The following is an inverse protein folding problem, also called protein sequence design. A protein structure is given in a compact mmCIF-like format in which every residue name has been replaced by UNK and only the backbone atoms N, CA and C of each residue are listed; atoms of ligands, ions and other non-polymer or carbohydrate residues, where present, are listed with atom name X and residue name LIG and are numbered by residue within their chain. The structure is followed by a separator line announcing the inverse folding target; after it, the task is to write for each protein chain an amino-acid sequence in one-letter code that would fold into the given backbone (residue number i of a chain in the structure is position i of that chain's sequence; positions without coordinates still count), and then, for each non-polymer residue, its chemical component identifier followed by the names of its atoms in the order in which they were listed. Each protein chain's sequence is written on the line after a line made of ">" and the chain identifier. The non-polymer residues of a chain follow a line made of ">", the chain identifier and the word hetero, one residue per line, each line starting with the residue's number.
data_IF_293323957259
#
_entry.id   IF_293323957259
#
_cell.length_a   1.000
_cell.length_b   1.000
_cell.length_c   1.000
_cell.angle_alpha   90.00
_cell.angle_beta   90.00
_cell.angle_gamma   90.00
#
_symmetry.space_group_name_H-M   'P 1'
#
loop_
_entity.id
_entity.type
_entity.pdbx_description
1 polymer ?
#
# COMPACT_ATOMS: atom_id res chain seq x y z
N UNK A 1 -8.53 -11.01 11.52
CA UNK A 1 -9.07 -10.91 9.96
C UNK A 1 -7.77 -10.32 9.23
N UNK A 2 -7.12 -11.24 8.33
CA UNK A 2 -5.90 -10.90 7.69
C UNK A 2 -6.61 -9.90 6.46
N UNK A 3 -6.37 -8.74 7.01
CA UNK A 3 -6.81 -7.53 6.19
C UNK A 3 -5.65 -7.10 4.98
N UNK A 4 -5.48 -7.92 4.02
CA UNK A 4 -4.87 -7.46 2.82
C UNK A 4 -5.33 -6.11 2.28
N UNK A 5 -4.64 -5.37 2.35
CA UNK A 5 -4.76 -3.56 1.95
C UNK A 5 -5.22 -3.90 0.34
N UNK A 6 -6.09 -3.88 -0.42
CA UNK A 6 -6.84 -4.00 -1.47
C UNK A 6 -5.29 -3.50 -2.87
N UNK A 7 -4.95 -4.03 -3.61
CA UNK A 7 -4.21 -3.36 -4.45
C UNK A 7 -4.90 -2.53 -5.15
N UNK A 8 -4.70 -1.30 -5.25
CA UNK A 8 -5.40 -0.11 -5.97
C UNK A 8 -4.66 0.53 -7.10
N UNK A 9 -3.53 0.10 -7.42
CA UNK A 9 -2.62 0.60 -8.54
C UNK A 9 -3.66 0.82 -9.45
N UNK A 10 -3.36 1.44 -10.47
CA UNK A 10 -3.57 1.99 -11.50
C UNK A 10 -3.41 1.63 -13.00
N UNK A 11 -2.33 1.10 -12.92
CA UNK A 11 -1.69 0.94 -14.12
C UNK A 11 -2.23 -0.65 -14.95
N UNK A 12 -2.86 -1.60 -14.71
CA UNK A 12 -3.59 -2.45 -14.80
C UNK A 12 -4.82 -2.12 -14.46
N UNK A 13 -6.12 -2.58 -15.61
CA UNK A 13 -7.13 -2.27 -15.02
C UNK A 13 -7.70 -3.34 -14.20
N UNK A 14 -8.71 -3.42 -13.49
CA UNK A 14 -9.10 -3.96 -12.24
C UNK A 14 -10.61 -4.20 -12.15
N UNK A 15 -11.52 -5.22 -11.32
CA UNK A 15 -12.68 -4.69 -11.57
C UNK A 15 -13.36 -4.04 -10.74
N UNK A 16 -14.54 -3.04 -11.17
CA UNK A 16 -15.10 -2.03 -10.13
C UNK A 16 -15.07 -1.84 -8.87
N UNK A 17 -15.88 -3.12 -8.93
CA UNK A 17 -16.38 -3.70 -7.06
C UNK A 17 -14.47 -3.27 -6.47
N UNK A 18 -13.51 -3.55 -6.99
CA UNK A 18 -12.17 -3.26 -6.39
C UNK A 18 -11.81 -1.83 -6.33
N UNK A 19 -11.97 -0.94 -6.96
CA UNK A 19 -11.97 0.31 -7.48
C UNK A 19 -12.96 0.89 -5.71
N UNK A 20 -13.99 0.43 -5.67
CA UNK A 20 -15.89 0.71 -4.96
C UNK A 20 -14.70 0.78 -4.13
N UNK A 21 -14.02 -0.61 -3.30
CA UNK A 21 -13.68 -0.59 -1.71
C UNK A 21 -12.14 -0.16 -1.91
N UNK A 22 -11.25 -0.10 -2.65
CA UNK A 22 -10.12 1.30 -2.34
C UNK A 22 -10.41 2.41 -2.23
N UNK A 23 -11.51 2.53 -3.06
CA UNK A 23 -12.51 4.21 -2.47
C UNK A 23 -13.09 4.42 -1.05
N UNK A 24 -13.56 3.43 -0.73
CA UNK A 24 -14.10 3.06 0.82
C UNK A 24 -12.81 2.94 1.71
N UNK A 25 -11.67 2.61 1.13
CA UNK A 25 -10.62 2.60 2.56
C UNK A 25 -9.89 3.59 2.39
N UNK A 26 -10.10 4.55 1.31
CA UNK A 26 -9.09 5.60 0.98
C UNK A 26 -9.58 6.96 1.02
N UNK A 27 -10.91 7.03 0.34
CA UNK A 27 -11.57 8.16 0.85
C UNK A 27 -12.40 8.25 1.67
N UNK A 28 -13.32 9.36 2.26
CA UNK A 28 -13.54 9.87 3.27
C UNK A 28 -15.16 10.23 2.83
N UNK A 29 -15.95 9.30 3.95
CA UNK A 29 -17.43 9.63 3.34
C UNK A 29 -17.74 10.88 3.23
N UNK A 30 -18.30 11.18 2.09
CA UNK A 30 -19.19 11.81 0.94
C UNK A 30 -18.23 13.11 0.41
N UNK A 31 -16.93 12.77 0.48
CA UNK A 31 -15.78 13.31 -0.87
C UNK A 31 -16.00 12.76 -1.82
N UNK A 32 -15.56 13.58 -2.98
CA UNK A 32 -15.24 13.51 -4.11
C UNK A 32 -13.85 12.60 -4.49
N UNK A 33 -13.74 12.44 -5.52
CA UNK A 33 -11.99 11.57 -5.65
C UNK A 33 -11.19 13.10 -5.38
N UNK A 34 -11.35 13.92 -5.17
CA UNK A 34 -10.32 15.19 -4.73
C UNK A 34 -10.31 14.78 -2.68
N UNK A 35 -10.75 14.18 -2.23
CA UNK A 35 -11.16 13.95 -1.15
C UNK A 35 -10.33 12.87 -0.20
N UNK A 36 -9.83 12.05 -1.12
CA UNK A 36 -9.29 10.72 -1.21
C UNK A 36 -7.78 10.68 -0.75
N UNK A 37 -7.36 10.04 0.43
CA UNK A 37 -5.67 9.91 0.60
C UNK A 37 -5.15 9.14 -0.44
N UNK A 38 -4.31 9.37 -0.91
CA UNK A 38 -3.18 8.74 -1.27
C UNK A 38 -3.28 9.10 -2.92
N UNK A 39 -2.13 8.44 -4.09
CA UNK A 39 -2.61 9.09 -4.97
C UNK A 39 -3.42 8.83 -5.95
N UNK A 40 -4.43 7.39 -5.63
CA UNK A 40 -5.07 6.51 -6.07
C UNK A 40 -6.65 7.99 -6.25
N UNK A 41 -6.57 8.68 -5.00
CA UNK A 41 -8.07 9.85 -4.79
C UNK A 41 -7.87 10.33 -6.72
N UNK A 42 -6.59 11.08 -6.77
CA UNK A 42 -6.56 11.73 -7.87
C UNK A 42 -6.25 10.82 -9.27
N UNK A 43 -6.04 9.68 -9.23
CA UNK A 43 -6.14 9.02 -10.73
C UNK A 43 -6.61 7.54 -10.98
N UNK A 44 -8.07 8.05 -9.64
CA UNK A 44 -8.76 7.12 -9.72
C UNK A 44 -9.53 6.95 -10.79
N UNK A 45 -9.77 8.31 -11.14
CA UNK A 45 -10.55 9.21 -12.22
C UNK A 45 -10.05 8.63 -13.76
N UNK A 46 -8.73 8.26 -13.49
CA UNK A 46 -8.05 7.79 -14.97
C UNK A 46 -8.02 6.11 -15.20
N UNK A 47 -8.46 5.31 -13.75
CA UNK A 47 -8.21 4.31 -13.61
C UNK A 47 -9.44 3.83 -15.23
N UNK A 48 -9.38 2.26 -15.55
CA UNK A 48 -9.82 1.71 -16.19
C UNK A 48 -10.54 0.59 -15.10
N UNK A 49 -11.90 0.16 -15.49
CA UNK A 49 -12.27 -1.21 -14.03
C UNK A 49 -13.93 -1.83 -15.43
N UNK A 50 -13.85 -3.05 -14.92
CA UNK A 50 -14.62 -3.82 -16.00
C UNK A 50 -15.25 -4.63 -15.03
N UNK A 51 -16.67 -4.93 -15.38
CA UNK A 51 -17.54 -5.73 -14.66
C UNK A 51 -17.82 -7.05 -15.63
N UNK A 52 -17.69 -8.51 -15.40
CA UNK A 52 -18.54 -9.75 -16.07
C UNK A 52 -19.45 -9.55 -15.96
N UNK A 53 -20.39 -9.83 -17.26
CA UNK A 53 -21.94 -10.15 -17.49
C UNK A 53 -22.15 -11.31 -16.77
N UNK A 54 -23.80 -11.16 -15.82
CA UNK A 54 -24.38 -12.15 -15.43
C UNK A 54 -23.23 -12.62 -14.43
N UNK A 55 -22.19 -12.36 -14.17
CA UNK A 55 -21.85 -12.14 -12.02
C UNK A 55 -22.49 -11.53 -11.21
N UNK A 56 -22.27 -11.86 -10.09
CA UNK A 56 -22.91 -11.00 -9.11
C UNK A 56 -21.48 -10.48 -8.04
N UNK A 57 -21.64 -9.74 -7.60
CA UNK A 57 -21.10 -8.79 -6.90
C UNK A 57 -19.61 -9.73 -6.16
N UNK A 58 -20.16 -10.69 -5.61
CA UNK A 58 -19.42 -11.70 -4.85
C UNK A 58 -18.36 -12.59 -5.96
N UNK A 59 -18.89 -12.47 -7.60
CA UNK A 59 -18.71 -13.58 -8.21
C UNK A 59 -17.59 -12.99 -9.48
N UNK A 60 -17.68 -11.47 -9.01
CA UNK A 60 -16.28 -10.54 -9.70
C UNK A 60 -15.16 -10.88 -9.50
N UNK A 61 -14.38 -11.56 -10.21
CA UNK A 61 -12.75 -11.29 -9.79
C UNK A 61 -12.25 -10.13 -10.73
N UNK A 62 -10.91 -9.51 -10.29
CA UNK A 62 -10.00 -9.11 -11.20
C UNK A 62 -8.89 -9.04 -11.97
N UNK A 63 -9.39 -10.58 -12.46
CA UNK A 63 -8.48 -11.21 -13.62
C UNK A 63 -9.15 -10.72 -15.19
N UNK A 64 -8.18 -9.81 -15.89
CA UNK A 64 -7.74 -9.26 -16.85
C UNK A 64 -8.51 -10.12 -18.14
N UNK A 65 -9.58 -9.76 -18.72
CA UNK A 65 -10.30 -10.79 -19.74
C UNK A 65 -9.42 -10.83 -20.21
N UNK A 66 -10.11 -11.90 -21.61
CA UNK A 66 -9.19 -11.75 -23.20
C UNK A 66 -9.17 -10.45 -24.13
N UNK A 67 -8.10 -10.33 -24.40
CA UNK A 67 -8.90 -9.47 -25.90
C UNK A 67 -10.00 -10.28 -26.47
N UNK A 68 -10.89 -9.76 -26.95
CA UNK A 68 -12.08 -10.12 -27.91
C UNK A 68 -13.06 -10.70 -26.78
N UNK A 69 -13.32 -10.59 -25.70
CA UNK A 69 -14.13 -11.11 -24.69
C UNK A 69 -15.06 -10.24 -24.79
N UNK A 70 -16.68 -10.86 -25.10
CA UNK A 70 -17.55 -9.81 -25.26
C UNK A 70 -18.51 -9.74 -23.72
N UNK A 71 -17.95 -10.44 -23.04
CA UNK A 71 -18.97 -11.20 -21.67
C UNK A 71 -19.03 -9.98 -20.93
N UNK A 72 -17.42 -8.90 -21.14
CA UNK A 72 -17.65 -7.88 -20.57
C UNK A 72 -17.69 -6.35 -20.47
N UNK A 73 -18.36 -5.62 -19.64
CA UNK A 73 -18.62 -3.92 -19.61
C UNK A 73 -17.32 -3.31 -18.56
N UNK A 74 -16.86 -2.23 -19.78
CA UNK A 74 -15.65 -1.32 -19.41
C UNK A 74 -15.96 -0.22 -19.09
N UNK A 75 -15.33 0.29 -17.90
CA UNK A 75 -15.88 1.71 -17.25
C UNK A 75 -14.48 2.50 -17.04
N UNK A 76 -14.50 4.18 -17.59
CA UNK A 76 -13.50 4.67 -16.77
C UNK A 76 -14.52 5.32 -15.36
N UNK A 77 -13.16 5.10 -14.74
CA UNK A 77 -14.14 5.33 -12.97
C UNK A 77 -14.03 7.08 -12.82
N UNK A 78 -14.63 7.53 -12.47
CA UNK A 78 -15.17 8.79 -12.54
C UNK A 78 -14.19 9.92 -11.78
N UNK A 79 -13.38 10.89 -12.58
CA UNK A 79 -12.51 11.77 -11.94
C UNK A 79 -12.74 12.91 -11.16
N UNK A 80 -14.06 13.03 -11.65
CA UNK A 80 -14.48 13.98 -9.82
C UNK A 80 -16.27 13.78 -9.85
N UNK A 81 -16.41 14.30 -8.38
CA UNK A 81 -17.88 14.24 -7.71
C UNK A 81 -17.87 13.17 -6.76
N UNK A 82 -18.99 12.65 -6.36
CA UNK A 82 -19.11 11.43 -5.48
C UNK A 82 -19.20 10.02 -6.53
N UNK A 83 -18.29 9.37 -6.32
CA UNK A 83 -18.67 7.90 -7.16
C UNK A 83 -20.08 7.38 -6.45
N UNK A 84 -21.13 7.93 -7.37
CA UNK A 84 -22.45 6.75 -7.51
C UNK A 84 -22.53 5.12 -8.29
N UNK A 85 -21.77 4.45 -6.97
CA UNK A 85 -22.12 2.96 -7.40
C UNK A 85 -23.36 2.55 -7.17
N UNK A 86 -24.15 2.72 -8.15
CA UNK A 86 -25.40 2.07 -8.66
C UNK A 86 -25.58 1.06 -9.13
N UNK A 87 -26.22 0.11 -7.70
CA UNK A 87 -26.03 -1.40 -7.67
C UNK A 87 -24.44 -1.99 -7.99
N UNK A 88 -23.69 -1.50 -7.61
CA UNK A 88 -21.92 -1.66 -7.77
C UNK A 88 -21.42 -1.56 -9.17
N UNK A 89 -21.96 -0.49 -9.97
CA UNK A 89 -21.85 -0.18 -11.52
C UNK A 89 -21.34 0.92 -11.19
N UNK A 90 -20.61 1.60 -11.95
CA UNK A 90 -20.39 3.16 -12.94
C UNK A 90 -21.38 3.66 -13.51
N UNK A 91 -21.72 5.06 -13.47
CA UNK A 91 -22.70 5.67 -14.17
C UNK A 91 -22.52 5.25 -15.82
N UNK A 92 -23.51 4.72 -17.05
CA UNK A 92 -23.82 4.94 -17.97
C UNK A 92 -22.96 5.40 -18.82
N UNK A 93 -22.79 6.83 -18.17
CA UNK A 93 -22.02 7.72 -19.41
C UNK A 93 -20.72 7.38 -19.35
N UNK A 94 -20.05 6.98 -17.92
CA UNK A 94 -18.67 6.26 -17.66
C UNK A 94 -18.31 4.94 -18.50
N UNK A 95 -19.10 4.69 -19.49
CA UNK A 95 -18.78 3.14 -20.13
C UNK A 95 -17.90 3.64 -21.15
N UNK A 96 -16.53 2.79 -21.10
CA UNK A 96 -15.37 2.86 -22.21
C UNK A 96 -15.94 2.62 -23.53
N UNK A 97 -15.25 2.95 -24.72
CA UNK A 97 -15.54 2.85 -26.26
C UNK A 97 -13.96 1.80 -26.53
N UNK A 98 -14.67 0.54 -27.66
CA UNK A 98 -13.07 -0.40 -27.64
C UNK A 98 -11.57 0.10 -27.43
N UNK A 99 -11.48 1.34 -28.14
CA UNK A 99 -10.21 1.46 -28.51
C UNK A 99 -9.72 2.32 -27.29
N UNK A 100 -10.40 2.27 -26.48
CA UNK A 100 -10.02 2.88 -24.81
C UNK A 100 -9.77 1.27 -23.87
N UNK A 101 -10.04 0.01 -24.16
CA UNK A 101 -9.80 -1.01 -23.44
C UNK A 101 -8.00 -0.77 -23.24
N UNK A 102 -7.97 -2.05 -22.18
CA UNK A 102 -6.45 -2.55 -22.07
C UNK A 102 -5.17 -1.91 -21.82
N UNK A 103 -5.43 -0.12 -21.98
CA UNK A 103 -4.19 0.14 -21.81
C UNK A 103 -3.59 0.35 -20.21
N UNK A 104 -1.79 0.21 -20.36
CA UNK A 104 -1.44 0.47 -19.52
C UNK A 104 -0.73 1.83 -19.24
N UNK A 105 -1.00 2.45 -18.53
CA UNK A 105 -0.72 3.95 -17.96
C UNK A 105 0.88 3.72 -18.22
N UNK A 106 1.57 4.72 -18.87
CA UNK A 106 2.88 5.50 -18.95
C UNK A 106 3.43 4.17 -20.41
N UNK A 107 2.53 3.71 -20.84
CA UNK A 107 3.25 2.16 -21.55
C UNK A 107 2.82 2.73 -22.87
N UNK A 108 3.54 3.22 -23.74
CA UNK A 108 2.80 3.56 -25.09
C UNK A 108 2.78 2.98 -26.01
N UNK A 109 3.58 1.51 -25.49
CA UNK A 109 3.86 0.32 -26.61
C UNK A 109 3.47 -0.95 -25.90
N UNK A 110 2.97 -1.35 -24.73
CA UNK A 110 2.35 -2.47 -23.94
C UNK A 110 0.89 -2.47 -23.57
N UNK A 111 0.31 -3.46 -23.56
CA UNK A 111 -0.87 -3.71 -23.11
C UNK A 111 -1.60 -4.77 -22.00
N UNK A 112 -2.38 -4.38 -20.94
CA UNK A 112 -2.50 -5.79 -19.66
C UNK A 112 -3.22 -6.65 -20.96
N UNK A 113 -2.49 -8.22 -20.32
CA UNK A 113 -3.86 -9.02 -20.97
C UNK A 113 -4.06 -9.90 -20.40
N UNK A 114 -4.32 -11.30 -20.51
CA UNK A 114 -5.12 -11.78 -19.45
C UNK A 114 -3.78 -13.01 -19.13
N UNK A 115 -3.64 -13.26 -17.69
CA UNK A 115 -2.69 -14.09 -17.12
C UNK A 115 -2.37 -15.22 -17.69
N UNK A 116 -3.56 -15.90 -17.93
CA UNK A 116 -3.48 -17.36 -18.67
C UNK A 116 -2.62 -17.07 -20.29
N UNK A 117 -2.45 -16.10 -20.84
CA UNK A 117 -1.31 -15.86 -21.76
C UNK A 117 0.12 -16.09 -21.49
N UNK A 118 0.19 -15.79 -20.29
CA UNK A 118 1.47 -15.45 -19.83
C UNK A 118 2.41 -17.06 -19.42
N UNK A 119 3.39 -16.95 -19.01
CA UNK A 119 4.12 -18.26 -17.99
C UNK A 119 3.40 -19.00 -16.82
N UNK A 120 3.14 -19.53 -16.63
CA UNK A 120 2.44 -20.00 -15.32
C UNK A 120 1.74 -18.86 -14.54
N UNK A 121 1.19 -18.03 -15.11
CA UNK A 121 -0.21 -17.28 -14.71
C UNK A 121 0.54 -15.91 -14.17
N UNK A 122 1.93 -15.63 -14.30
CA UNK A 122 2.51 -15.11 -13.65
C UNK A 122 3.01 -15.16 -11.69
N UNK A 123 2.47 -16.65 -11.98
CA UNK A 123 2.22 -16.90 -10.54
C UNK A 123 1.20 -16.45 -9.38
N UNK A 124 0.43 -15.77 -10.33
CA UNK A 124 -0.35 -15.32 -9.38
C UNK A 124 -0.04 -13.71 -8.70
N UNK A 125 1.19 -13.30 -8.80
CA UNK A 125 2.09 -12.08 -8.34
C UNK A 125 2.74 -11.32 -9.38
N UNK A 126 2.15 -11.02 -10.61
CA UNK A 126 2.31 -10.12 -11.67
C UNK A 126 0.87 -9.42 -12.31
N UNK A 127 1.40 -8.58 -13.50
CA UNK A 127 0.24 -8.54 -14.09
C UNK A 127 1.18 -9.01 -15.30
N UNK A 128 0.26 -9.59 -16.41
CA UNK A 128 0.37 -9.89 -18.24
C UNK A 128 0.33 -9.43 -18.86
N UNK A 129 1.44 -8.71 -19.62
CA UNK A 129 1.79 -7.87 -20.49
C UNK A 129 1.95 -8.00 -22.01
N UNK A 130 1.95 -7.77 -22.84
CA UNK A 130 1.93 -8.01 -24.45
C UNK A 130 2.53 -6.44 -25.08
N UNK A 131 3.98 -7.32 -25.35
CA UNK A 131 4.23 -5.89 -26.39
C UNK A 131 4.24 -5.63 -27.56
N UNK A 132 3.90 -4.93 -28.11
CA UNK A 132 3.64 -4.39 -29.50
C UNK A 132 4.33 -4.94 -30.61
N UNK A 133 5.39 -5.36 -30.19
CA UNK A 133 6.03 -6.25 -30.95
C UNK A 133 6.44 -7.38 -31.15
N UNK A 134 4.73 -8.16 -30.48
CA UNK A 134 4.73 -9.45 -30.15
C UNK A 134 5.76 -10.03 -28.97
N UNK A 135 5.04 -11.28 -28.27
CA UNK A 135 5.50 -12.02 -27.48
C UNK A 135 4.83 -11.17 -25.88
N UNK A 136 4.68 -12.06 -24.96
CA UNK A 136 3.89 -11.66 -23.59
C UNK A 136 5.53 -11.53 -22.03
N UNK A 137 5.03 -11.27 -21.50
CA UNK A 137 5.71 -11.18 -20.46
C UNK A 137 5.13 -10.79 -18.75
N UNK A 138 5.60 -11.29 -17.65
CA UNK A 138 5.22 -11.03 -16.29
C UNK A 138 5.77 -9.46 -16.00
N UNK A 139 5.38 -8.53 -15.44
CA UNK A 139 5.45 -7.84 -14.83
C UNK A 139 5.40 -8.24 -13.33
N UNK A 140 6.45 -8.60 -12.76
CA UNK A 140 6.02 -8.93 -10.99
C UNK A 140 5.99 -7.97 -10.42
N UNK A 141 5.17 -8.16 -9.11
CA UNK A 141 4.56 -7.22 -8.10
C UNK A 141 5.65 -7.33 -7.43
N UNK A 142 5.76 -6.06 -6.90
CA UNK A 142 7.32 -5.71 -5.57
C UNK A 142 7.81 -7.08 -4.68
N UNK A 143 8.93 -7.40 -4.50
CA UNK A 143 9.43 -8.19 -3.97
C UNK A 143 8.72 -9.77 -4.75
N UNK A 144 8.81 -9.65 -5.48
CA UNK A 144 9.07 -10.98 -6.94
C UNK A 144 9.59 -10.63 -7.78
N UNK A 145 10.13 -11.56 -8.33
CA UNK A 145 10.80 -11.68 -9.46
C UNK A 145 10.98 -13.27 -10.23
N UNK A 146 11.78 -12.95 -11.25
CA UNK A 146 11.62 -14.31 -12.33
C UNK A 146 10.62 -14.53 -13.46
N UNK A 147 10.82 -15.06 -14.63
CA UNK A 147 10.44 -14.58 -15.57
C UNK A 147 8.67 -14.80 -15.51
N UNK A 148 8.15 -15.69 -14.38
CA UNK A 148 6.56 -15.89 -13.86
C UNK A 148 6.32 -15.14 -12.41
N UNK A 149 7.32 -14.31 -11.92
CA UNK A 149 7.19 -13.81 -10.62
C UNK A 149 7.40 -14.88 -9.59
N UNK A 150 7.86 -15.89 -9.66
CA UNK A 150 7.73 -17.26 -9.02
C UNK A 150 8.41 -17.42 -7.86
N UNK A 151 9.55 -16.31 -8.24
CA UNK A 151 10.74 -16.45 -6.62
C UNK A 151 10.45 -15.17 -6.07
N UNK A 152 10.80 -15.40 -4.79
CA UNK A 152 10.70 -13.88 -4.11
C UNK A 152 11.87 -13.24 -3.92
N UNK A 153 11.72 -11.86 -3.88
CA UNK A 153 12.43 -10.53 -3.74
C UNK A 153 12.82 -9.69 -2.71
N UNK A 154 13.84 -10.63 -1.73
CA UNK A 154 13.85 -10.30 -0.63
C UNK A 154 14.72 -9.17 0.10
N UNK A 155 15.55 -8.87 -1.52
CA UNK A 155 16.60 -7.87 -1.48
C UNK A 155 15.83 -6.41 -1.40
N UNK A 156 15.32 -5.99 -2.72
CA UNK A 156 14.00 -5.07 -2.43
C UNK A 156 13.05 -4.82 -2.17
N UNK A 157 12.19 -5.84 -1.50
CA UNK A 157 11.29 -5.93 -0.85
C UNK A 157 10.93 -5.13 0.28
N UNK A 158 11.29 -5.62 0.93
CA UNK A 158 11.54 -4.94 2.48
C UNK A 158 12.35 -3.79 3.10
N UNK A 159 11.58 -2.97 2.18
CA UNK A 159 12.81 -1.36 2.39
C UNK A 159 13.25 -0.84 3.30
N UNK A 160 12.92 -0.87 4.46
CA UNK A 160 13.24 -0.63 5.97
C UNK A 160 13.98 -2.06 6.71
N UNK A 161 14.20 -3.10 6.43
CA UNK A 161 14.04 -4.05 7.23
C UNK A 161 14.57 -5.46 6.20
N UNK A 162 15.70 -5.66 5.30
CA UNK A 162 15.56 -6.48 4.56
C UNK A 162 15.56 -8.12 5.04
N UNK A 163 15.82 -8.05 6.28
CA UNK A 163 16.47 -8.86 6.87
C UNK A 163 14.99 -9.99 7.92
N UNK A 164 14.25 -8.68 8.16
CA UNK A 164 13.47 -8.66 9.45
C UNK A 164 14.05 -8.88 10.49
N UNK A 165 14.99 -8.77 11.11
CA UNK A 165 16.15 -8.82 12.09
C UNK A 165 15.93 -10.26 12.40
N UNK A 166 16.02 -11.34 11.30
CA UNK A 166 15.90 -12.62 11.78
C UNK A 166 14.81 -13.44 11.97
N UNK A 167 13.55 -12.10 12.52
CA UNK A 167 12.24 -12.66 13.04
C UNK A 167 11.74 -11.85 12.48
N UNK A 168 10.93 -12.86 11.46
CA UNK A 168 10.26 -12.72 10.71
C UNK A 168 10.49 -13.06 9.03
N UNK A 169 9.73 -12.95 8.57
CA UNK A 169 10.07 -13.69 7.04
C UNK A 169 9.09 -12.39 6.56
N UNK A 170 9.96 -11.30 4.89
CA UNK A 170 9.78 -10.67 4.39
C UNK A 170 8.52 -10.45 3.04
N UNK A 171 7.52 -10.41 3.23
CA UNK A 171 6.26 -10.51 2.20
C UNK A 171 5.72 -9.20 1.90
N UNK A 172 5.59 -8.94 0.42
CA UNK A 172 5.41 -7.78 -0.08
C UNK A 172 5.30 -6.31 0.09
N UNK A 173 7.16 -6.34 0.50
CA UNK A 173 7.49 -5.76 1.23
C UNK A 173 7.35 -5.12 2.69
N UNK A 174 6.93 -6.36 3.61
CA UNK A 174 6.89 -5.97 4.77
C UNK A 174 7.12 -7.15 5.77
N UNK A 175 7.63 -6.75 6.74
CA UNK A 175 7.96 -7.70 8.02
C UNK A 175 7.21 -8.50 8.72
N UNK A 176 6.66 -9.58 8.09
CA UNK A 176 5.56 -10.40 9.05
C UNK A 176 5.99 -11.02 9.83
N UNK A 177 6.16 -10.62 11.26
CA UNK A 177 7.19 -10.82 12.36
C UNK A 177 7.02 -12.39 13.18
N UNK A 178 7.53 -13.11 13.52
CA UNK A 178 7.59 -14.69 14.20
C UNK A 178 6.40 -14.29 15.74
N UNK A 179 5.88 -15.18 15.98
CA UNK A 179 4.98 -14.57 17.51
C UNK A 179 6.32 -14.39 18.39
N UNK A 180 5.77 -13.47 19.05
CA UNK A 180 6.45 -12.33 20.52
C UNK A 180 7.17 -11.58 19.40
N UNK A 181 7.10 -11.38 18.47
CA UNK A 181 7.89 -10.36 17.55
C UNK A 181 6.92 -9.28 16.89
N UNK A 182 7.24 -7.86 16.77
CA UNK A 182 6.52 -7.04 16.39
C UNK A 182 7.34 -5.56 15.77
N UNK A 183 6.49 -5.16 15.19
CA UNK A 183 7.16 -3.77 14.57
C UNK A 183 7.75 -3.66 13.36
N UNK A 184 8.10 -2.63 12.91
CA UNK A 184 7.98 -2.62 11.07
C UNK A 184 9.70 -3.08 10.73
N UNK A 185 10.93 -3.82 11.54
CA UNK A 185 11.42 -4.68 11.37
C UNK A 185 11.67 -5.71 12.51
N UNK A 186 10.43 -5.87 12.80
CA UNK A 186 10.33 -7.57 14.01
C UNK A 186 11.64 -6.81 15.04
N UNK A 187 11.66 -5.66 15.47
CA UNK A 187 12.65 -5.29 16.34
C UNK A 187 12.75 -5.46 18.03
N UNK A 188 11.04 -5.91 18.33
CA UNK A 188 10.97 -5.57 19.62
C UNK A 188 10.29 -6.96 19.65
N UNK A 189 10.33 -7.67 21.15
CA UNK A 189 9.56 -8.37 21.62
C UNK A 189 9.12 -8.71 22.81
N UNK A 190 9.24 -7.34 23.56
CA UNK A 190 9.08 -6.32 25.01
C UNK A 190 8.43 -5.70 24.97
N UNK A 191 7.13 -4.97 25.83
CA UNK A 191 6.84 -3.89 26.32
C UNK A 191 7.52 -3.50 27.44
N UNK A 192 8.01 -2.25 27.60
CA UNK A 192 8.47 -1.80 28.71
C UNK A 192 7.72 -0.74 29.78
N UNK A 193 7.71 -1.67 31.05
CA UNK A 193 7.15 -0.92 32.21
C UNK A 193 7.80 0.35 33.06
N UNK A 194 7.58 0.78 33.39
CA UNK A 194 8.47 1.26 34.53
C UNK A 194 7.92 0.40 36.14
N UNK A 195 9.10 0.48 36.70
CA UNK A 195 9.24 -0.07 38.49
C UNK A 195 8.51 1.42 39.08
N UNK A 196 7.48 0.95 39.98
CA UNK A 196 6.73 1.94 40.82
C UNK A 196 7.48 3.25 41.55
N UNK A 197 6.91 4.31 41.29
CA UNK A 197 7.63 5.04 41.94
C UNK A 197 9.12 6.16 41.04
N UNK A 198 9.11 5.23 40.18
CA UNK A 198 10.28 5.64 39.09
C UNK A 198 9.53 6.99 37.92
N UNK A 199 10.88 8.20 38.39
CA UNK A 199 10.43 9.55 37.47
C UNK A 199 11.19 8.98 35.76
N UNK A 200 10.37 10.07 35.00
CA UNK A 200 10.56 10.03 33.65
C UNK A 200 11.68 11.28 33.68
N UNK A 201 13.15 10.93 33.51
CA UNK A 201 13.81 11.90 33.32
C UNK A 201 15.14 11.47 32.37
N UNK A 202 14.40 12.15 30.69
CA UNK A 202 15.56 12.47 29.75
C UNK A 202 16.62 12.72 30.13
N UNK A 203 17.91 12.06 29.36
CA UNK A 203 19.38 12.38 29.36
C UNK A 203 19.53 13.82 28.66
N UNK A 204 20.46 14.54 29.71
CA UNK A 204 20.49 16.03 28.88
C UNK A 204 21.62 15.69 27.84
N UNK A 205 22.38 14.62 27.82
CA UNK A 205 23.92 14.49 27.12
C UNK A 205 23.47 13.23 26.09
N UNK A 206 22.85 12.56 26.11
CA UNK A 206 22.51 11.64 25.03
C UNK A 206 21.28 11.54 24.88
N UNK A 207 20.70 11.53 23.47
CA UNK A 207 19.75 11.76 22.93
C UNK A 207 18.77 10.28 22.48
N UNK A 208 17.51 10.13 22.68
CA UNK A 208 16.94 9.22 22.98
C UNK A 208 15.84 8.96 22.56
N UNK A 209 15.30 8.77 21.41
CA UNK A 209 14.24 8.60 20.56
C UNK A 209 12.98 7.41 20.69
N UNK A 210 12.19 7.06 21.02
CA UNK A 210 11.51 6.31 21.13
C UNK A 210 10.56 6.41 19.85
N UNK A 211 10.32 5.26 19.21
CA UNK A 211 9.39 5.06 17.92
C UNK A 211 8.38 4.23 18.36
N UNK A 212 7.20 4.62 17.90
CA UNK A 212 5.87 4.01 18.10
C UNK A 212 6.05 2.97 16.54
N UNK A 213 6.09 2.10 17.11
CA UNK A 213 5.69 0.89 15.96
C UNK A 213 4.26 0.61 15.43
N UNK A 214 4.25 1.55 14.31
CA UNK A 214 2.43 0.93 13.98
C UNK A 214 2.65 -0.14 12.79
N UNK A 215 1.30 -0.44 12.99
CA UNK A 215 1.30 -1.54 11.81
C UNK A 215 1.21 -1.35 10.25
N UNK A 216 1.23 -2.06 9.25
CA UNK A 216 1.35 -1.70 7.95
C UNK A 216 0.02 -1.49 7.75
N UNK A 217 -1.13 -2.10 8.22
CA UNK A 217 -2.33 -1.55 8.14
C UNK A 217 -2.96 0.01 8.29
N UNK A 218 -1.91 0.43 8.41
CA UNK A 218 -1.90 1.91 8.83
C UNK A 218 -1.42 2.78 8.53
N UNK A 219 0.08 2.30 8.29
CA UNK A 219 1.19 3.19 8.24
C UNK A 219 2.24 1.98 6.82
N UNK A 220 1.42 2.06 5.64
CA UNK A 220 2.21 1.22 4.26
C UNK A 220 2.96 2.16 3.57
N UNK A 221 3.89 1.52 2.97
CA UNK A 221 4.62 2.00 1.42
C UNK A 221 3.40 1.42 0.60
N UNK A 222 2.72 2.47 0.34
CA UNK A 222 2.17 2.61 -1.13
C UNK A 222 1.85 1.58 -1.94
N UNK A 223 0.94 0.28 -2.04
CA UNK A 223 2.00 0.02 -4.05
C UNK A 223 0.98 0.77 -4.74
N UNK A 224 1.97 1.65 -5.43
CA UNK A 224 1.91 2.56 -6.50
C UNK A 224 2.03 1.45 -7.80
N UNK A 225 1.36 1.82 -8.56
CA UNK A 225 0.70 1.05 -10.02
C UNK A 225 1.49 -0.53 -9.79
N UNK A 226 0.11 -0.79 -9.39
CA UNK A 226 0.16 -2.25 -9.44
C UNK A 226 1.67 -3.05 -8.80
N UNK A 227 2.28 -2.18 -7.95
CA UNK A 227 3.34 -2.86 -7.19
C UNK A 227 4.84 -2.80 -8.77
N UNK A 228 4.25 -2.14 -9.69
CA UNK A 228 5.44 -1.89 -10.23
C UNK A 228 6.71 -1.06 -9.84
N UNK A 229 6.86 -0.75 -8.88
CA UNK A 229 7.23 0.55 -8.40
C UNK A 229 8.59 0.44 -8.39
N UNK A 230 9.22 1.08 -9.31
CA UNK A 230 10.98 1.54 -8.83
C UNK A 230 11.11 2.94 -7.79
N UNK A 231 12.04 2.49 -6.62
CA UNK A 231 12.63 3.49 -5.55
C UNK A 231 11.89 4.76 -6.20
N UNK A 232 11.69 5.53 -5.74
CA UNK A 232 11.32 7.12 -5.91
C UNK A 232 12.41 7.43 -5.12
N UNK A 233 13.38 8.28 -5.78
CA UNK A 233 14.42 8.62 -5.54
C UNK A 233 14.70 9.83 -4.42
N UNK A 234 13.39 11.06 -4.77
CA UNK A 234 13.09 11.58 -3.85
C UNK A 234 13.00 11.42 -2.17
N UNK A 235 12.34 10.17 -2.13
CA UNK A 235 12.14 9.84 -0.92
C UNK A 235 13.23 8.80 0.12
N UNK A 236 14.60 8.55 -0.66
CA UNK A 236 15.48 7.90 -0.22
C UNK A 236 16.18 7.87 0.65
N UNK A 237 16.43 9.44 1.26
CA UNK A 237 17.00 9.29 2.38
C UNK A 237 16.37 9.19 3.51
N UNK A 238 14.51 9.16 3.56
CA UNK A 238 13.75 8.40 4.57
C UNK A 238 13.57 7.37 4.39
N UNK A 239 14.16 6.27 3.03
CA UNK A 239 14.13 5.07 3.01
C UNK A 239 15.38 4.93 4.35
N UNK A 240 16.84 5.26 3.78
CA UNK A 240 17.96 4.78 4.56
C UNK A 240 17.59 5.46 6.53
N UNK A 241 17.09 6.46 6.34
CA UNK A 241 17.04 6.92 7.89
C UNK A 241 16.04 5.85 8.99
N UNK A 242 15.04 5.65 8.29
CA UNK A 242 14.54 4.12 8.95
C UNK A 242 14.56 2.91 8.98
N UNK A 243 15.92 2.49 7.70
CA UNK A 243 16.72 1.25 7.42
C UNK A 243 17.91 1.45 8.81
N UNK A 244 18.17 2.61 8.67
CA UNK A 244 19.40 2.63 9.79
C UNK A 244 19.05 2.82 11.46
N UNK A 245 18.28 3.51 11.30
CA UNK A 245 17.94 4.25 12.99
C UNK A 245 16.64 3.06 13.22
N UNK A 246 16.18 2.09 12.35
CA UNK A 246 15.31 0.60 13.17
C UNK A 246 16.72 -0.42 13.93
N UNK A 247 18.55 -0.37 13.17
CA UNK A 247 19.36 -0.89 13.84
C UNK A 247 20.01 0.02 15.03
N UNK A 248 19.39 1.32 15.44
CA UNK A 248 20.63 1.92 16.38
C UNK A 248 19.66 1.85 17.26
N UNK A 249 20.06 1.32 18.25
CA UNK A 249 19.60 1.32 19.68
C UNK A 249 21.23 2.28 20.63
N UNK A 250 21.89 2.80 20.06
CA UNK A 250 22.07 3.85 21.16
C UNK A 250 21.62 5.15 21.10
N UNK A 251 20.81 5.40 20.06
CA UNK A 251 19.56 6.41 19.76
C UNK A 251 18.35 6.03 20.44
N UNK A 252 17.85 5.26 19.47
CA UNK A 252 16.71 4.31 18.86
C UNK A 252 16.21 4.01 20.68
N UNK A 253 15.27 4.09 21.42
CA UNK A 253 14.84 3.30 22.92
C UNK A 253 13.51 2.43 22.51
N UNK A 254 13.63 1.66 23.53
CA UNK A 254 12.26 0.78 23.75
C UNK A 254 11.56 1.17 25.07
N UNK A 255 12.27 2.28 25.50
CA UNK A 255 11.53 2.80 26.91
C UNK A 255 11.15 3.87 26.87
N UNK A 256 10.28 4.37 26.33
CA UNK A 256 9.55 5.87 26.08
C UNK A 256 9.39 6.92 27.53
N UNK A 257 10.01 6.30 28.91
CA UNK A 257 10.95 7.19 29.86
C UNK A 257 11.72 8.07 29.75
N UNK A 258 13.02 7.15 28.87
CA UNK A 258 14.32 8.17 29.04
C UNK A 258 13.90 8.57 27.74
N UNK A 259 13.40 8.78 26.76
CA UNK A 259 13.09 9.63 25.44
C UNK A 259 13.33 11.13 25.46
N UNK A 260 14.05 11.78 24.62
CA UNK A 260 13.79 13.30 24.10
C UNK A 260 13.06 13.11 23.45
N UNK A 261 12.83 12.33 22.30
CA UNK A 261 11.80 12.96 21.53
C UNK A 261 10.89 11.18 21.11
N UNK A 262 10.12 11.91 20.51
CA UNK A 262 8.96 10.27 19.73
C UNK A 262 8.29 10.97 18.23
N UNK A 263 8.95 9.21 17.95
CA UNK A 263 8.74 9.36 16.40
C UNK A 263 7.80 8.36 15.79
N UNK A 264 6.56 8.74 15.12
CA UNK A 264 6.02 8.07 14.14
C UNK A 264 6.53 8.05 13.27
N UNK A 265 6.46 6.54 12.48
CA UNK A 265 7.24 6.66 10.89
C UNK A 265 5.52 6.75 10.14
N UNK A 266 4.70 8.03 10.07
CA UNK A 266 3.49 7.82 9.57
C UNK A 266 3.55 7.89 7.87
N UNK A 267 4.54 7.56 7.13
CA UNK A 267 5.08 7.32 5.51
C UNK A 267 4.05 8.45 5.06
N UNK A 268 3.93 9.53 5.32
CA UNK A 268 2.92 10.54 4.77
C UNK A 268 3.10 11.03 3.81
N UNK A 269 4.51 11.42 2.83
CA UNK A 269 4.77 11.43 1.37
C UNK A 269 3.64 10.03 0.71
N UNK A 270 4.04 8.73 0.85
CA UNK A 270 3.12 7.91 0.00
C UNK A 270 1.28 8.34 -0.31
N UNK A 271 1.17 8.90 0.76
CA UNK A 271 -0.25 9.40 1.11
C UNK A 271 -0.66 10.55 0.49
N UNK A 272 0.47 12.15 0.16
CA UNK A 272 -0.37 13.02 -0.05
C UNK A 272 0.62 13.74 -1.40
N UNK A 273 1.76 13.14 -1.96
CA UNK A 273 2.24 13.42 -3.12
C UNK A 273 3.20 15.33 -2.72
N UNK A 274 2.96 16.11 -4.36
CA UNK A 274 3.48 17.15 -3.54
C UNK A 274 2.43 18.07 -3.37
N UNK A 275 1.06 18.05 -3.16
CA UNK A 275 -0.09 19.33 -3.23
C UNK A 275 -1.24 18.69 -2.41
N UNK A 276 -1.16 17.07 -1.96
CA UNK A 276 -2.67 17.39 -1.08
C UNK A 276 -2.76 17.43 -0.23
N UNK A 277 -3.75 17.02 0.38
CA UNK A 277 -3.83 17.36 2.16
C UNK A 277 -3.57 16.32 3.01
N UNK A 278 -2.49 16.39 3.99
CA UNK A 278 -1.96 14.89 4.49
C UNK A 278 -2.81 14.80 6.13
N UNK A 279 -3.70 15.80 6.21
CA UNK A 279 -4.26 15.49 7.51
C UNK A 279 -5.12 14.15 7.51
N UNK A 280 -5.60 14.03 6.64
CA UNK A 280 -6.66 12.54 7.06
C UNK A 280 -5.71 11.19 7.53
N UNK A 281 -4.80 11.43 6.56
CA UNK A 281 -4.00 10.19 7.32
C UNK A 281 -3.36 10.46 8.29
N UNK A 282 -2.99 11.38 8.73
CA UNK A 282 -2.11 11.55 9.93
C UNK A 282 -3.22 11.81 10.84
N UNK A 283 -4.49 11.95 10.83
CA UNK A 283 -5.64 11.86 12.05
C UNK A 283 -5.58 10.50 11.77
N UNK A 284 -5.95 9.29 11.28
CA UNK A 284 -5.73 7.96 11.24
C UNK A 284 -4.67 7.42 12.23
N UNK A 285 -3.77 8.01 12.02
CA UNK A 285 -2.34 7.44 12.37
C UNK A 285 -2.56 7.78 14.19
N UNK A 286 -2.26 9.05 13.91
CA UNK A 286 -2.48 9.50 15.10
C UNK A 286 -3.76 8.77 16.16
N UNK A 287 -5.06 8.68 15.37
CA UNK A 287 -5.70 7.97 16.75
C UNK A 287 -5.39 6.37 17.08
N UNK A 288 -4.86 6.14 15.56
CA UNK A 288 -4.40 4.57 16.31
C UNK A 288 -3.36 4.63 17.70
N UNK A 289 -2.14 5.69 16.85
CA UNK A 289 -1.43 5.74 18.29
C UNK A 289 -1.65 6.08 19.87
N UNK A 290 -2.90 7.16 19.31
CA UNK A 290 -3.61 7.72 20.61
C UNK A 290 -4.69 6.52 21.62
N UNK A 291 -4.81 5.67 20.75
CA UNK A 291 -5.79 4.73 21.73
C UNK A 291 -5.50 3.82 21.87
N UNK A 292 -3.83 2.97 21.31
CA UNK A 292 -3.51 1.66 20.68
C UNK A 292 -2.14 1.84 21.95
N UNK A 293 -1.24 2.82 22.17
CA UNK A 293 -0.05 3.17 23.23
C UNK A 293 -0.54 3.97 24.18
N UNK A 294 -0.36 3.13 25.63
CA UNK A 294 -0.18 4.02 26.80
C UNK A 294 -0.19 4.95 26.77
N UNK A 295 1.35 4.78 26.48
CA UNK A 295 1.81 6.10 26.85
C UNK A 295 1.83 7.50 26.14
N UNK A 296 1.06 7.53 25.28
CA UNK A 296 0.58 8.58 24.37
C UNK A 296 0.25 9.64 24.96
N UNK A 297 -1.07 9.23 25.51
CA UNK A 297 -1.82 9.67 26.43
C UNK A 297 -1.81 9.71 28.10
N UNK A 298 -0.83 9.74 28.49
CA UNK A 298 -0.63 9.23 29.90
C UNK A 298 -0.25 10.80 30.53
N UNK A 299 -0.63 11.74 30.79
CA UNK A 299 -0.65 12.65 31.14
C UNK A 299 -2.25 13.24 31.18
N UNK A 300 -3.42 12.19 30.65
CA UNK A 300 -4.62 12.57 30.76
C UNK A 300 -5.27 13.72 30.54
N UNK A 301 -4.82 14.39 29.43
CA UNK A 301 -5.18 15.51 28.83
C UNK A 301 -4.77 15.51 27.38
#
# INVERSE_FOLDING_TARGET
>A
MNRTVPSCGTWAPKNCECYKQCQSVHCHSGGGTSECEHHLGSILGESRCFLYRGRSSVQQDSGVPRNGSDDVDWYQVPSQGPLEWLDGKPRTEDRLPEHKKWFCKGSGKEHVTSLEDCPQHCSSRGVCVQSHHGGVRCVCRMGFKGLACELDDNEEACWFSPTCNGHGKCKSGFCHCDPGWWGLGCTRSSAYALEPGSKAVPSRHRLKIYMYDIPSEYTFPGEHEDGDFQRDVNYIAYEYFLRYFLYDWEVRTQNPYEANLFFIPMLVYFYVHNVQNPYPHIQRVVRYVSTSFPFWNRTGK
#
